data_IF_037354630135
#
_entry.id   IF_037354630135
#
_cell.length_a   1.000
_cell.length_b   1.000
_cell.length_c   1.000
_cell.angle_alpha   90.00
_cell.angle_beta   90.00
_cell.angle_gamma   90.00
#
_symmetry.space_group_name_H-M   'P 1'
#
loop_
_entity.id
_entity.type
_entity.pdbx_description
1 polymer ?
#
# COMPACT_ATOMS: atom_id res chain seq x y z
N UNK A 1 -11.28 27.72 22.46
CA UNK A 1 -11.44 26.31 22.78
C UNK A 1 -10.09 25.75 23.02
N UNK A 2 -9.50 25.24 24.12
CA UNK A 2 -8.46 24.46 24.02
C UNK A 2 -8.29 23.70 24.96
N UNK A 3 -9.31 22.87 25.16
CA UNK A 3 -9.81 21.97 26.17
C UNK A 3 -10.04 20.45 25.89
N UNK A 4 -10.40 20.31 24.97
CA UNK A 4 -10.57 18.87 23.78
C UNK A 4 -9.26 18.00 23.71
N UNK A 5 -8.55 18.47 23.21
CA UNK A 5 -7.27 17.81 22.48
C UNK A 5 -6.60 16.59 23.64
N UNK A 6 -6.72 15.40 23.48
CA UNK A 6 -6.12 14.38 24.60
C UNK A 6 -4.23 14.69 24.84
N UNK A 7 -4.23 14.36 25.93
CA UNK A 7 -3.14 14.72 26.21
C UNK A 7 -1.82 14.24 25.76
N UNK A 8 -2.35 12.74 25.58
CA UNK A 8 -0.97 11.71 24.62
C UNK A 8 -0.68 12.79 23.70
N UNK A 9 -1.77 13.35 22.80
CA UNK A 9 -1.96 14.47 21.88
C UNK A 9 -1.08 15.26 21.10
N UNK A 10 -0.94 16.03 23.05
CA UNK A 10 -0.63 17.47 23.13
C UNK A 10 1.36 17.11 23.13
N UNK A 11 1.63 16.51 23.81
CA UNK A 11 2.95 15.80 23.94
C UNK A 11 3.37 15.51 22.72
N UNK A 12 3.00 14.68 22.15
CA UNK A 12 3.38 14.68 20.42
C UNK A 12 3.25 16.02 19.84
N UNK A 13 2.32 16.77 19.69
CA UNK A 13 2.59 17.86 19.00
C UNK A 13 4.07 18.84 19.45
N UNK A 14 3.90 18.84 20.84
CA UNK A 14 5.12 19.71 21.65
C UNK A 14 6.77 19.01 21.55
N UNK A 15 6.27 17.75 20.75
CA UNK A 15 8.01 17.25 20.52
C UNK A 15 7.66 17.37 18.58
N UNK A 16 6.99 17.49 17.83
CA UNK A 16 7.25 17.68 16.17
C UNK A 16 7.41 19.14 16.48
N UNK A 17 7.01 20.38 17.07
CA UNK A 17 6.97 21.64 17.13
C UNK A 17 8.06 22.05 17.72
N UNK A 18 8.55 21.17 18.77
CA UNK A 18 9.57 21.83 19.67
C UNK A 18 9.60 22.97 20.58
N UNK A 19 8.31 23.07 20.81
CA UNK A 19 7.64 24.34 21.58
C UNK A 19 6.33 23.84 22.08
N UNK A 20 5.71 25.03 23.48
CA UNK A 20 5.00 24.71 23.61
C UNK A 20 3.47 24.60 23.22
N UNK A 21 2.44 23.85 23.91
CA UNK A 21 1.28 24.02 22.97
C UNK A 21 0.75 24.77 22.91
N UNK A 22 0.68 26.25 24.14
CA UNK A 22 0.19 27.47 23.73
C UNK A 22 0.36 28.33 23.02
N UNK A 23 1.89 27.97 22.35
CA UNK A 23 2.18 28.65 20.88
C UNK A 23 1.82 28.25 19.90
N UNK A 24 0.90 27.29 20.01
CA UNK A 24 0.32 26.53 18.66
C UNK A 24 -1.34 26.74 18.18
N UNK A 25 -1.61 27.01 17.41
CA UNK A 25 -3.30 26.89 16.92
C UNK A 25 -3.41 25.62 16.56
N UNK A 26 -4.69 24.90 17.08
CA UNK A 26 -5.00 23.64 16.89
C UNK A 26 -6.28 22.97 16.23
N UNK A 27 -6.72 23.10 15.51
CA UNK A 27 -7.83 22.69 14.83
C UNK A 27 -8.06 21.13 14.12
N UNK A 28 -8.97 20.42 15.09
CA UNK A 28 -9.18 19.02 14.59
C UNK A 28 -10.31 19.24 13.66
N UNK A 29 -9.81 18.39 12.40
CA UNK A 29 -10.20 18.44 11.38
C UNK A 29 -11.73 16.97 11.48
N UNK A 30 -12.48 17.45 10.94
CA UNK A 30 -13.59 16.32 11.05
C UNK A 30 -13.01 14.99 10.02
N UNK A 31 -12.73 13.79 10.45
CA UNK A 31 -12.12 12.98 9.66
C UNK A 31 -12.93 11.86 9.20
N UNK A 32 -12.24 10.69 8.82
CA UNK A 32 -13.18 9.88 7.83
C UNK A 32 -14.34 9.49 9.05
N UNK A 33 -15.31 8.87 8.26
CA UNK A 33 -16.34 8.06 9.41
C UNK A 33 -15.81 7.51 10.46
N UNK A 34 -15.95 6.95 11.07
CA UNK A 34 -15.68 6.10 12.38
C UNK A 34 -15.49 4.68 11.82
N UNK A 35 -14.74 3.86 11.70
CA UNK A 35 -14.70 2.46 10.80
C UNK A 35 -13.91 2.64 9.46
N UNK A 36 -13.32 4.10 9.02
CA UNK A 36 -12.77 3.72 7.54
C UNK A 36 -10.92 3.12 8.14
N UNK A 37 -11.24 3.20 9.37
CA UNK A 37 -9.85 2.66 10.00
C UNK A 37 -9.15 0.95 10.20
N UNK A 38 -8.94 0.08 9.73
CA UNK A 38 -8.94 -1.07 10.04
C UNK A 38 -8.72 -1.76 11.32
N UNK A 39 -7.73 -0.89 11.63
CA UNK A 39 -6.42 -1.84 12.81
C UNK A 39 -6.11 -0.40 13.85
N UNK A 40 -6.78 0.45 13.71
CA UNK A 40 -6.69 1.43 14.61
C UNK A 40 -7.42 3.37 14.46
N UNK A 41 -7.48 4.03 15.15
CA UNK A 41 -7.94 5.44 15.01
C UNK A 41 -6.84 6.12 14.08
N UNK A 42 -7.74 6.75 13.95
CA UNK A 42 -7.09 8.15 12.71
C UNK A 42 -7.80 9.81 13.04
N UNK A 43 -6.56 10.44 13.39
CA UNK A 43 -6.88 12.08 14.11
C UNK A 43 -6.30 13.03 13.00
N UNK A 44 -7.06 13.75 12.61
CA UNK A 44 -6.63 15.00 11.54
C UNK A 44 -6.47 16.11 12.39
N UNK A 45 -5.50 17.02 12.15
CA UNK A 45 -5.21 17.91 12.50
C UNK A 45 -4.31 18.90 11.43
N UNK A 46 -4.50 20.27 12.03
CA UNK A 46 -4.01 21.40 11.27
C UNK A 46 -3.31 21.86 12.78
N UNK A 47 -2.01 22.42 12.26
CA UNK A 47 -1.08 22.98 13.37
C UNK A 47 -0.47 23.82 12.57
N UNK A 48 -0.46 25.04 13.25
CA UNK A 48 0.47 25.79 12.95
C UNK A 48 0.98 27.06 14.23
N UNK A 49 2.17 27.39 14.55
CA UNK A 49 2.52 28.48 15.29
C UNK A 49 1.79 29.67 15.41
N UNK A 50 1.43 30.42 16.35
CA UNK A 50 0.47 31.56 16.30
C UNK A 50 1.20 32.80 15.96
N UNK A 51 3.01 32.76 15.80
CA UNK A 51 3.66 33.60 15.44
C UNK A 51 3.42 33.92 13.92
N UNK A 52 3.29 32.78 13.24
CA UNK A 52 3.54 33.11 11.31
C UNK A 52 2.27 32.19 10.94
N UNK A 53 1.52 31.59 11.59
CA UNK A 53 0.10 31.20 11.33
C UNK A 53 0.52 30.19 9.88
N UNK A 54 1.26 29.24 10.03
CA UNK A 54 1.39 28.44 8.62
C UNK A 54 1.01 27.30 8.80
N UNK A 55 0.37 26.99 8.08
CA UNK A 55 -0.64 25.56 8.40
C UNK A 55 0.30 23.90 8.11
N UNK A 56 0.43 23.02 9.72
CA UNK A 56 0.69 22.01 9.07
C UNK A 56 -0.53 20.95 9.25
N UNK A 57 -0.70 20.18 8.08
CA UNK A 57 -1.95 19.20 8.09
C UNK A 57 -1.50 18.30 8.59
N UNK A 58 -1.69 17.44 9.51
CA UNK A 58 -1.60 16.10 9.97
C UNK A 58 -2.17 14.88 9.90
N UNK A 59 -1.85 13.66 10.04
CA UNK A 59 -2.98 12.65 10.39
C UNK A 59 -1.93 11.80 11.40
N UNK A 60 -2.65 11.29 12.32
CA UNK A 60 -1.98 10.75 13.55
C UNK A 60 -2.93 9.07 13.52
N UNK A 61 -2.17 8.21 12.83
CA UNK A 61 -2.58 6.98 13.17
C UNK A 61 -2.04 6.12 14.14
N UNK A 62 -3.01 5.93 14.87
CA UNK A 62 -2.77 5.31 16.56
C UNK A 62 -3.42 4.04 16.48
N UNK A 63 -3.01 2.98 17.58
CA UNK A 63 -3.10 1.83 18.33
C UNK A 63 -4.25 2.23 19.06
N UNK A 64 -5.20 1.35 18.67
CA UNK A 64 -6.27 1.35 19.85
C UNK A 64 -6.39 -0.13 20.54
N UNK A 65 -6.26 0.47 22.20
CA UNK A 65 -5.93 -1.05 23.25
C UNK A 65 -7.45 -1.78 22.91
N UNK A 66 -7.35 -2.96 23.25
CA UNK A 66 -8.16 -3.96 23.42
C UNK A 66 -8.50 -4.67 21.83
N UNK A 67 -7.93 -3.97 20.73
CA UNK A 67 -8.37 -5.04 19.33
C UNK A 67 -7.43 -6.10 19.68
N UNK A 68 -8.10 -7.55 19.15
CA UNK A 68 -7.75 -8.64 18.97
C UNK A 68 -7.09 -8.82 17.42
N UNK A 69 -6.09 -9.76 16.76
CA UNK A 69 -5.39 -10.34 18.02
C UNK A 69 -4.06 -8.84 18.22
N UNK A 70 -4.21 -8.57 19.61
CA UNK A 70 -3.14 -7.10 19.69
C UNK A 70 -1.62 -7.72 19.15
N UNK A 71 -1.13 -8.90 19.34
CA UNK A 71 0.11 -8.63 18.69
C UNK A 71 0.50 -8.94 17.24
N UNK A 72 -0.39 -8.92 16.62
CA UNK A 72 -0.61 -8.68 15.18
C UNK A 72 -0.65 -7.29 14.51
N UNK A 73 -1.64 -6.60 15.24
CA UNK A 73 -1.36 -5.16 15.35
C UNK A 73 -0.48 -4.52 15.39
N UNK A 74 0.46 -4.79 17.23
CA UNK A 74 1.26 -4.12 16.99
C UNK A 74 2.34 -5.25 15.84
N UNK A 75 2.65 -6.02 15.61
CA UNK A 75 3.33 -6.56 14.41
C UNK A 75 3.07 -5.00 12.80
N UNK A 76 1.97 -4.63 12.73
CA UNK A 76 1.72 -4.00 11.63
C UNK A 76 2.16 -2.88 12.03
N UNK A 77 1.70 -1.74 12.93
CA UNK A 77 2.49 -0.95 13.52
C UNK A 77 3.91 -0.77 13.45
N UNK A 78 4.80 -1.87 14.16
CA UNK A 78 5.90 -1.99 14.41
C UNK A 78 6.40 -1.84 12.77
N UNK A 79 6.13 -2.40 11.98
CA UNK A 79 6.13 -2.71 10.32
C UNK A 79 6.43 -1.18 9.66
N UNK A 80 5.15 -0.55 9.93
CA UNK A 80 4.96 1.15 9.24
C UNK A 80 5.64 1.92 10.08
N UNK A 81 6.57 1.71 11.24
CA UNK A 81 7.18 2.63 11.92
C UNK A 81 8.29 2.28 11.59
N UNK A 82 8.93 1.13 11.25
CA UNK A 82 10.00 0.82 11.13
C UNK A 82 10.92 1.21 8.82
N UNK A 83 9.61 0.95 8.12
CA UNK A 83 9.38 1.47 7.38
C UNK A 83 9.62 2.99 7.36
N UNK A 84 9.42 3.57 8.00
CA UNK A 84 9.24 5.62 8.04
C UNK A 84 10.85 5.69 8.95
N UNK A 85 11.14 4.87 9.95
CA UNK A 85 12.35 5.11 10.54
C UNK A 85 13.70 4.72 10.03
N UNK A 86 13.58 4.01 9.26
CA UNK A 86 15.19 2.84 9.01
C UNK A 86 15.06 2.78 7.50
N UNK A 87 13.67 2.51 6.87
CA UNK A 87 13.60 1.46 5.57
C UNK A 87 13.86 2.78 4.38
N UNK A 88 12.78 3.87 4.68
CA UNK A 88 12.42 4.80 3.37
C UNK A 88 13.73 5.51 3.60
N UNK A 89 14.12 6.35 4.90
CA UNK A 89 15.17 6.68 4.77
C UNK A 89 16.82 5.89 4.05
N UNK A 90 16.75 5.27 4.10
CA UNK A 90 17.70 4.40 3.45
C UNK A 90 17.54 4.29 1.93
N UNK A 91 16.52 4.15 1.50
CA UNK A 91 15.91 4.47 -0.07
C UNK A 91 15.78 5.62 -0.38
N UNK A 92 16.01 6.80 0.37
CA UNK A 92 15.78 7.96 -0.29
C UNK A 92 17.16 8.74 -0.46
N UNK A 93 18.22 8.07 0.23
CA UNK A 93 19.73 8.20 0.65
C UNK A 93 20.49 7.64 -0.38
N UNK A 94 19.88 6.30 -0.94
CA UNK A 94 20.15 5.91 -2.17
C UNK A 94 19.99 6.57 -3.13
N UNK A 95 18.79 6.93 -3.27
CA UNK A 95 18.58 7.61 -4.07
C UNK A 95 18.42 8.54 -4.99
N UNK A 96 19.01 9.72 -3.94
CA UNK A 96 19.76 10.60 -3.61
C UNK A 96 21.67 10.70 -4.59
N UNK A 97 22.18 9.83 -3.83
CA UNK A 97 23.17 9.20 -4.48
C UNK A 97 23.52 8.99 -5.28
N UNK A 98 21.97 8.28 -5.98
CA UNK A 98 23.11 7.94 -7.34
C UNK A 98 21.94 8.52 -8.64
N UNK A 99 20.99 9.33 -8.48
CA UNK A 99 20.21 9.89 -9.08
C UNK A 99 20.15 11.60 -9.16
N UNK A 100 20.18 12.62 -7.56
CA UNK A 100 19.90 13.20 -7.33
C UNK A 100 17.92 14.15 -7.15
N UNK A 101 17.97 14.33 -6.69
CA UNK A 101 15.99 14.82 -6.17
C UNK A 101 15.35 15.34 -7.34
N UNK A 102 16.06 15.79 -8.23
CA UNK A 102 15.65 16.48 -9.32
C UNK A 102 15.12 15.28 -10.72
N UNK A 103 15.63 14.09 -10.50
CA UNK A 103 15.64 13.35 -12.01
C UNK A 103 13.61 12.79 -11.50
N UNK A 104 12.98 12.40 -12.65
CA UNK A 104 11.46 12.15 -12.78
C UNK A 104 11.56 10.76 -11.81
N UNK A 105 12.41 10.08 -11.94
CA UNK A 105 12.46 8.57 -11.30
C UNK A 105 12.91 8.51 -9.82
N UNK A 106 13.42 9.90 -9.29
CA UNK A 106 13.37 9.94 -7.71
C UNK A 106 11.62 9.88 -7.65
N UNK A 107 11.47 9.04 -6.76
CA UNK A 107 10.64 8.57 -5.91
C UNK A 107 10.05 9.33 -4.47
N UNK A 108 9.10 10.44 -4.79
CA UNK A 108 8.89 11.22 -4.00
C UNK A 108 7.95 10.84 -3.44
N UNK A 109 6.95 9.58 -3.65
CA UNK A 109 5.56 9.42 -3.89
C UNK A 109 5.17 8.77 -2.10
N UNK A 110 5.87 9.17 -1.02
CA UNK A 110 5.96 8.56 -0.01
C UNK A 110 4.99 10.35 0.94
N UNK A 111 3.95 9.97 1.91
CA UNK A 111 4.05 10.98 2.95
C UNK A 111 5.17 10.97 4.00
N UNK A 112 5.70 11.92 4.32
CA UNK A 112 6.47 12.55 5.28
C UNK A 112 6.16 11.77 6.39
N UNK A 113 6.77 11.82 7.24
CA UNK A 113 6.72 10.78 8.92
C UNK A 113 7.31 12.06 9.33
N UNK A 114 7.01 12.35 10.52
CA UNK A 114 6.93 13.11 11.68
C UNK A 114 7.31 12.91 13.17
N UNK A 115 6.28 12.19 13.67
CA UNK A 115 6.92 11.47 14.39
C UNK A 115 6.21 9.48 14.82
N UNK A 116 6.94 8.90 15.48
CA UNK A 116 6.53 7.15 16.37
C UNK A 116 6.80 6.97 17.17
N UNK A 117 6.08 6.65 17.96
CA UNK A 117 5.90 5.90 18.73
C UNK A 117 5.59 4.52 19.01
N UNK A 118 6.78 3.81 19.68
CA UNK A 118 6.71 1.74 19.83
C UNK A 118 6.04 1.73 20.60
N UNK A 119 5.49 2.26 21.80
CA UNK A 119 4.67 2.11 23.40
C UNK A 119 4.07 0.54 22.68
N UNK A 120 4.24 -0.35 23.58
CA UNK A 120 3.27 -1.35 23.05
C UNK A 120 1.46 -1.28 23.38
N UNK A 121 1.15 -1.25 22.48
CA UNK A 121 -0.74 -1.08 23.06
C UNK A 121 -0.86 0.22 22.32
N UNK A 122 -0.26 1.02 22.12
CA UNK A 122 -0.51 2.61 22.48
C UNK A 122 0.61 3.18 20.86
N UNK A 123 0.90 2.31 19.97
CA UNK A 123 1.90 2.76 18.93
C UNK A 123 1.23 3.66 17.89
N UNK A 124 2.34 4.80 17.11
CA UNK A 124 1.17 5.85 17.01
C UNK A 124 2.63 6.58 15.37
N UNK A 125 1.95 6.70 15.09
CA UNK A 125 2.51 7.28 13.26
C UNK A 125 1.97 8.49 12.81
N UNK A 126 2.69 9.60 12.94
CA UNK A 126 2.18 10.99 12.24
C UNK A 126 3.03 11.51 11.39
N UNK A 127 1.91 11.20 9.90
CA UNK A 127 1.84 11.30 8.66
C UNK A 127 1.84 12.90 8.06
N UNK A 128 1.94 13.61 7.57
CA UNK A 128 0.95 14.30 6.65
C UNK A 128 0.39 14.25 5.84
N UNK A 129 -1.21 14.98 6.01
CA UNK A 129 -2.04 14.89 5.53
C UNK A 129 -2.31 15.48 4.46
N UNK A 130 -2.15 14.27 3.33
CA UNK A 130 -1.93 14.27 1.80
C UNK A 130 -3.49 14.93 1.26
N UNK A 131 -4.41 14.77 1.89
CA UNK A 131 -5.82 15.75 1.51
C UNK A 131 -5.75 16.99 0.93
N UNK A 132 -4.65 17.57 2.09
CA UNK A 132 -4.41 19.23 1.50
C UNK A 132 -3.43 19.33 0.94
N UNK A 133 -2.58 18.28 0.05
CA UNK A 133 -1.86 18.43 -1.07
C UNK A 133 -2.46 18.47 -2.50
N UNK A 134 -4.19 17.96 -1.88
CA UNK A 134 -4.86 17.30 -3.53
C UNK A 134 -4.91 16.32 -3.69
N UNK A 135 -4.78 15.01 -2.42
CA UNK A 135 -4.54 13.91 -2.98
C UNK A 135 -6.05 13.34 -2.81
N UNK A 136 -7.04 12.38 -3.63
CA UNK A 136 -7.65 11.72 -3.24
C UNK A 136 -7.69 10.06 -3.18
N UNK A 137 -8.70 9.04 -2.54
CA UNK A 137 -8.69 7.91 -2.58
C UNK A 137 -9.87 8.12 -3.50
N UNK A 138 -9.31 7.01 -4.43
CA UNK A 138 -10.52 6.13 -5.07
C UNK A 138 -11.54 5.63 -4.11
N UNK A 139 -13.05 5.57 -4.48
CA UNK A 139 -14.03 4.90 -3.84
C UNK A 139 -14.00 3.50 -3.90
N UNK A 140 -13.43 2.81 -2.42
CA UNK A 140 -13.33 1.24 -2.71
C UNK A 140 -14.28 0.25 -3.00
N UNK A 141 -15.32 1.07 -3.55
CA UNK A 141 -16.43 -0.10 -4.02
C UNK A 141 -16.46 -0.32 -5.44
N UNK A 142 -15.70 1.20 -6.15
CA UNK A 142 -15.42 1.29 -7.76
C UNK A 142 -14.15 0.78 -8.07
N UNK A 143 -14.38 -0.06 -9.38
CA UNK A 143 -13.13 -0.41 -9.89
C UNK A 143 -11.83 0.45 -10.77
N UNK A 144 -11.32 0.21 -10.59
CA UNK A 144 -10.25 0.97 -11.04
C UNK A 144 -9.94 1.21 -12.67
N UNK A 145 -9.76 2.00 -13.24
CA UNK A 145 -9.71 1.60 -14.95
C UNK A 145 -8.51 1.57 -15.46
N UNK A 146 -8.01 1.14 -16.63
CA UNK A 146 -6.82 1.08 -17.75
C UNK A 146 -5.93 2.15 -17.29
N UNK A 147 -6.39 3.16 -17.05
CA UNK A 147 -5.64 4.32 -17.18
C UNK A 147 -5.10 4.89 -15.71
N UNK A 148 -5.69 4.11 -14.54
CA UNK A 148 -5.54 4.14 -13.09
C UNK A 148 -4.33 3.17 -13.08
N UNK A 149 -4.41 1.47 -13.69
CA UNK A 149 -3.86 0.86 -13.70
C UNK A 149 -2.28 1.13 -14.67
N UNK A 150 -2.18 1.54 -15.35
CA UNK A 150 -1.32 2.04 -15.88
C UNK A 150 -0.27 3.22 -15.28
N UNK A 151 -0.84 4.15 -14.66
CA UNK A 151 -0.06 4.81 -13.39
C UNK A 151 0.62 4.13 -12.20
N UNK A 152 -0.31 3.19 -11.56
CA UNK A 152 0.03 2.43 -10.31
C UNK A 152 1.11 1.63 -10.80
N UNK A 153 0.79 0.80 -12.35
CA UNK A 153 2.21 0.06 -12.73
C UNK A 153 3.60 0.69 -12.90
N UNK A 154 3.42 2.00 -13.37
CA UNK A 154 4.56 2.64 -13.68
C UNK A 154 5.07 3.25 -11.85
N UNK A 155 4.33 3.08 -11.03
CA UNK A 155 4.73 3.73 -10.06
C UNK A 155 5.57 2.78 -8.82
N UNK A 156 4.80 1.35 -9.07
CA UNK A 156 5.76 0.13 -8.39
C UNK A 156 6.63 0.21 -9.07
N UNK A 157 6.71 -0.04 -10.97
CA UNK A 157 8.21 0.08 -11.61
C UNK A 157 9.39 0.79 -10.94
N UNK A 158 9.16 2.13 -10.62
CA UNK A 158 9.95 3.37 -10.05
C UNK A 158 10.38 2.76 -8.75
N UNK A 159 9.62 2.54 -7.93
CA UNK A 159 9.57 1.61 -6.69
C UNK A 159 10.16 0.17 -6.58
N UNK A 160 10.07 -0.56 -6.85
CA UNK A 160 11.08 -1.60 -7.10
C UNK A 160 12.54 -1.80 -7.91
N UNK A 161 12.58 -0.43 -8.69
CA UNK A 161 13.65 -0.06 -9.49
C UNK A 161 14.84 0.11 -8.07
N UNK A 162 13.93 0.88 -7.00
CA UNK A 162 15.40 1.41 -6.22
C UNK A 162 15.42 0.01 -5.51
N UNK A 163 14.94 -0.86 -4.98
CA UNK A 163 15.15 -1.77 -4.72
C UNK A 163 16.20 -2.76 -4.98
N UNK A 164 15.86 -2.88 -6.63
CA UNK A 164 16.80 -3.88 -7.29
C UNK A 164 18.40 -3.33 -7.65
N UNK A 165 18.62 -2.05 -7.33
CA UNK A 165 19.35 -0.66 -7.89
C UNK A 165 20.32 -1.02 -6.75
N UNK A 166 19.48 -1.17 -5.51
CA UNK A 166 20.21 -0.98 -3.92
C UNK A 166 21.19 -2.53 -3.68
N UNK A 167 20.11 -3.38 -4.55
CA UNK A 167 21.11 -5.26 -4.04
C UNK A 167 22.18 -5.15 -5.28
N UNK A 168 22.38 -4.00 -6.22
CA UNK A 168 23.28 -4.41 -7.45
C UNK A 168 24.27 -3.95 -7.29
N UNK A 169 24.11 -2.46 -7.02
CA UNK A 169 25.04 -1.75 -6.60
C UNK A 169 25.39 -1.33 -4.88
N UNK A 170 24.98 -1.23 -4.09
CA UNK A 170 25.12 -1.76 -2.50
C UNK A 170 24.68 -2.53 -1.89
N UNK A 171 25.17 -3.80 -2.07
CA UNK A 171 24.36 -5.32 -1.71
C UNK A 171 24.54 -5.24 -0.22
N UNK A 172 25.73 -4.79 0.49
CA UNK A 172 25.93 -5.33 2.03
C UNK A 172 24.94 -4.51 3.17
N UNK A 173 24.18 -2.76 2.14
CA UNK A 173 23.50 -2.14 2.77
C UNK A 173 21.70 -2.74 2.42
N UNK A 174 21.98 -3.42 1.23
CA UNK A 174 20.50 -4.10 0.92
C UNK A 174 20.46 -4.97 1.65
N UNK A 175 20.85 -5.73 2.14
CA UNK A 175 21.12 -7.14 3.21
C UNK A 175 20.89 -6.26 5.23
N UNK A 176 21.48 -5.35 4.87
CA UNK A 176 21.37 -4.84 5.94
C UNK A 176 19.42 -4.06 6.42
N UNK A 177 19.71 -3.54 5.04
CA UNK A 177 18.06 -2.92 4.82
C UNK A 177 17.07 -3.90 4.80
N UNK A 178 16.84 -5.28 4.71
CA UNK A 178 16.27 -6.33 4.24
C UNK A 178 16.44 -7.41 5.41
N UNK A 179 17.12 -7.54 6.42
CA UNK A 179 17.51 -7.84 7.47
C UNK A 179 15.96 -8.08 8.58
N UNK A 180 15.49 -9.10 8.98
CA UNK A 180 14.59 -9.01 10.16
C UNK A 180 13.47 -8.51 9.58
N UNK A 181 12.91 -8.32 8.46
CA UNK A 181 12.10 -7.60 7.91
C UNK A 181 10.73 -8.95 8.28
N UNK A 182 9.57 -8.87 9.25
CA UNK A 182 8.66 -9.63 9.28
C UNK A 182 7.76 -9.53 7.96
N UNK A 183 7.36 -10.95 8.00
CA UNK A 183 6.11 -11.23 6.79
C UNK A 183 4.80 -11.53 7.68
N UNK A 184 3.95 -10.23 7.45
CA UNK A 184 3.07 -10.05 8.35
C UNK A 184 2.38 -10.80 7.86
N UNK A 185 1.78 -10.90 6.36
CA UNK A 185 0.83 -11.72 5.54
C UNK A 185 1.00 -13.05 6.37
N UNK A 186 2.49 -13.79 6.15
CA UNK A 186 2.86 -15.19 6.57
C UNK A 186 1.99 -15.39 8.39
N UNK A 187 2.44 -14.80 9.11
CA UNK A 187 1.98 -14.47 10.64
C UNK A 187 0.78 -14.62 10.59
N UNK A 188 -0.30 -13.62 9.84
CA UNK A 188 -2.05 -13.94 9.65
C UNK A 188 -1.80 -14.91 9.22
N UNK A 189 -1.73 -15.59 8.03
CA UNK A 189 -1.89 -17.35 7.70
C UNK A 189 -1.96 -18.06 7.90
N UNK A 190 -0.42 -18.52 9.06
CA UNK A 190 -0.05 -19.75 9.65
C UNK A 190 -0.76 -19.57 11.02
N UNK A 191 -1.65 -18.29 11.36
CA UNK A 191 -2.43 -18.56 12.76
C UNK A 191 -3.69 -18.42 12.58
N UNK A 192 -3.74 -17.88 11.35
CA UNK A 192 -5.76 -17.50 11.45
C UNK A 192 -5.68 -18.48 9.79
N UNK A 193 -5.81 -20.01 9.57
CA UNK A 193 -6.20 -20.25 8.01
C UNK A 193 -7.63 -20.40 7.82
N UNK A 194 -8.54 -19.98 8.61
CA UNK A 194 -9.67 -19.83 8.11
C UNK A 194 -10.26 -19.31 7.33
N UNK A 195 -9.60 -18.01 6.78
CA UNK A 195 -9.91 -16.71 6.03
C UNK A 195 -10.10 -17.45 4.46
N UNK A 196 -9.08 -18.05 4.13
CA UNK A 196 -8.91 -18.57 3.14
C UNK A 196 -9.55 -19.65 2.49
N UNK A 197 -10.02 -20.27 3.43
CA UNK A 197 -10.97 -21.81 3.53
C UNK A 197 -12.75 -20.98 3.11
N UNK A 198 -12.94 -19.99 4.22
CA UNK A 198 -14.13 -19.21 3.98
C UNK A 198 -14.32 -18.93 2.92
N UNK A 199 -13.81 -18.00 1.95
CA UNK A 199 -13.80 -17.01 0.68
C UNK A 199 -13.64 -17.83 -0.43
N UNK A 200 -12.30 -18.69 -0.35
CA UNK A 200 -12.63 -19.74 -1.86
C UNK A 200 -13.60 -20.36 -1.44
N UNK A 201 -14.77 -20.65 -0.19
CA UNK A 201 -16.21 -21.66 -0.25
C UNK A 201 -17.20 -20.70 -0.74
N UNK A 202 -17.01 -19.69 -0.75
CA UNK A 202 -17.99 -18.66 -1.23
C UNK A 202 -17.85 -18.53 -2.76
N UNK A 203 -16.68 -18.44 -3.13
CA UNK A 203 -16.50 -18.30 -4.58
C UNK A 203 -16.90 -19.48 -5.29
N UNK A 204 -16.61 -20.77 -4.89
CA UNK A 204 -17.07 -22.52 -5.24
C UNK A 204 -18.76 -21.90 -5.42
N UNK A 205 -19.39 -21.38 -4.51
CA UNK A 205 -20.60 -21.59 -4.24
C UNK A 205 -21.73 -20.70 -5.53
N UNK A 206 -20.31 -19.67 -6.44
CA UNK A 206 -21.14 -18.58 -7.06
C UNK A 206 -21.15 -19.52 -8.84
N UNK A 207 -20.36 -20.80 -8.64
CA UNK A 207 -20.41 -21.35 -9.66
C UNK A 207 -21.63 -21.83 -10.70
N UNK A 208 -21.71 -21.68 -11.78
CA UNK A 208 -23.01 -21.99 -11.92
C UNK A 208 -22.63 -23.68 -12.80
N UNK A 209 -23.74 -24.95 -11.74
CA UNK A 209 -22.97 -26.27 -12.37
C UNK A 209 -23.35 -27.05 -13.18
N UNK A 210 -24.28 -26.18 -14.25
CA UNK A 210 -24.23 -26.55 -15.85
C UNK A 210 -23.38 -25.91 -17.17
N UNK A 211 -22.56 -24.33 -16.78
CA UNK A 211 -21.71 -23.43 -17.35
C UNK A 211 -20.17 -23.42 -16.66
N UNK A 212 -20.28 -23.80 -15.75
CA UNK A 212 -18.74 -23.52 -15.19
C UNK A 212 -18.01 -24.44 -14.49
N UNK A 213 -18.72 -25.67 -14.88
CA UNK A 213 -18.24 -26.82 -14.55
C UNK A 213 -16.40 -26.74 -14.63
N UNK A 214 -15.70 -26.89 -15.87
CA UNK A 214 -14.35 -26.74 -15.65
C UNK A 214 -13.49 -26.19 -15.29
N UNK A 215 -14.54 -24.32 -14.53
CA UNK A 215 -14.19 -23.52 -13.93
C UNK A 215 -13.68 -24.25 -12.31
N UNK A 216 -14.63 -24.95 -11.94
CA UNK A 216 -15.02 -25.33 -10.57
C UNK A 216 -13.93 -26.52 -10.41
N UNK A 217 -13.55 -27.53 -11.38
CA UNK A 217 -12.82 -28.58 -11.24
C UNK A 217 -11.53 -27.82 -10.80
N UNK A 218 -11.20 -26.93 -12.25
CA UNK A 218 -9.82 -25.97 -12.21
C UNK A 218 -9.34 -25.16 -10.57
N UNK A 219 -10.61 -24.82 -10.36
CA UNK A 219 -10.51 -24.28 -8.79
C UNK A 219 -10.74 -25.06 -7.71
N UNK A 220 -10.99 -26.22 -7.89
CA UNK A 220 -11.12 -27.61 -6.81
C UNK A 220 -9.77 -27.32 -5.77
N UNK A 221 -8.26 -27.56 -6.64
CA UNK A 221 -6.81 -27.45 -5.63
C UNK A 221 -6.62 -26.41 -4.67
N UNK A 222 -7.51 -25.20 -5.30
CA UNK A 222 -7.22 -23.78 -4.71
C UNK A 222 -8.09 -23.83 -3.63
N UNK A 223 -9.16 -24.25 -3.70
CA UNK A 223 -10.05 -24.02 -2.50
C UNK A 223 -9.65 -25.39 -1.31
N UNK A 224 -9.11 -26.42 -1.99
CA UNK A 224 -9.02 -27.73 -0.96
C UNK A 224 -7.49 -27.43 -0.22
N UNK A 225 -6.79 -26.91 -0.76
CA UNK A 225 -5.74 -26.72 -0.54
C UNK A 225 -5.15 -25.20 -0.40
N UNK A 226 -5.96 -23.93 -0.05
CA UNK A 226 -5.37 -22.80 -0.48
C UNK A 226 -4.51 -21.97 0.66
N UNK A 227 -4.76 -22.52 1.83
CA UNK A 227 -3.97 -21.91 2.99
C UNK A 227 -2.27 -22.05 2.91
N UNK A 228 -2.21 -23.51 2.22
CA UNK A 228 -0.93 -23.85 2.30
C UNK A 228 -0.41 -23.42 0.80
N UNK A 229 -1.11 -23.52 -0.23
CA UNK A 229 -0.60 -22.70 -1.60
C UNK A 229 -0.28 -21.50 -0.71
N UNK A 230 -0.98 -20.72 -0.12
CA UNK A 230 -0.65 -18.98 0.34
C UNK A 230 0.75 -18.88 0.98
N UNK A 231 0.56 -19.89 2.10
CA UNK A 231 2.10 -19.68 2.65
C UNK A 231 3.05 -20.14 2.02
N UNK A 232 2.92 -21.53 1.41
CA UNK A 232 4.09 -22.07 0.43
C UNK A 232 4.77 -20.95 -0.86
N UNK A 233 3.54 -19.93 -1.26
CA UNK A 233 3.49 -18.78 -2.40
C UNK A 233 4.82 -17.83 -1.36
N UNK A 234 4.31 -17.27 -0.44
CA UNK A 234 4.95 -16.43 0.58
C UNK A 234 6.73 -16.85 0.70
N UNK A 235 7.15 -17.98 0.81
CA UNK A 235 8.00 -18.88 0.90
C UNK A 235 9.48 -18.50 -0.48
N UNK A 236 9.05 -17.09 -1.21
CA UNK A 236 10.09 -16.76 -2.59
C UNK A 236 11.54 -16.74 -2.30
N UNK A 237 12.25 -17.49 -2.68
CA UNK A 237 13.31 -17.83 -2.71
C UNK A 237 14.63 -17.11 -3.85
N UNK A 238 13.71 -16.86 -4.95
CA UNK A 238 14.09 -16.37 -6.45
C UNK A 238 15.46 -15.41 -6.27
N UNK A 239 15.75 -15.22 -7.52
CA UNK A 239 16.99 -13.90 -7.67
C UNK A 239 16.40 -12.60 -7.42
N UNK A 240 15.46 -12.69 -7.39
CA UNK A 240 14.53 -10.97 -8.30
C UNK A 240 13.73 -10.72 -6.81
N UNK A 241 14.72 -10.85 -5.91
CA UNK A 241 13.93 -10.02 -4.41
C UNK A 241 13.76 -8.59 -4.52
N UNK A 242 12.87 -8.24 -4.23
CA UNK A 242 12.63 -6.61 -3.68
C UNK A 242 11.68 -6.18 -2.21
N UNK A 243 12.04 -4.93 -1.73
CA UNK A 243 11.54 -4.90 -0.68
C UNK A 243 10.15 -4.28 -1.19
N UNK A 244 9.16 -4.62 -0.78
CA UNK A 244 7.68 -4.86 -1.54
C UNK A 244 6.60 -3.80 -0.48
N UNK A 245 5.53 -3.19 -1.09
CA UNK A 245 4.78 -2.48 -0.51
C UNK A 245 3.47 -3.68 0.38
N UNK A 246 3.15 -4.76 -0.63
CA UNK A 246 2.72 -5.45 0.25
C UNK A 246 1.06 -5.35 0.52
N UNK A 247 0.44 -4.15 0.75
CA UNK A 247 -1.21 -3.63 1.10
C UNK A 247 -1.53 -3.15 -0.08
N UNK A 248 -1.22 -3.60 -1.13
CA UNK A 248 -1.66 -2.99 -2.24
C UNK A 248 -2.80 -2.40 -3.49
N UNK A 249 -3.75 -2.66 -2.41
CA UNK A 249 -5.39 -2.59 -2.94
C UNK A 249 -5.94 -0.72 -2.92
N UNK A 250 -6.61 -0.65 -3.95
CA UNK A 250 -7.25 0.67 -4.00
C UNK A 250 -6.72 1.87 -3.01
N UNK A 251 -7.21 1.56 -2.01
CA UNK A 251 -7.24 2.67 -0.38
C UNK A 251 -5.67 2.64 -0.02
N UNK A 252 -5.09 2.09 -0.35
CA UNK A 252 -3.63 2.56 0.03
C UNK A 252 -2.64 3.32 -1.58
N UNK A 253 -3.63 3.53 -2.26
CA UNK A 253 -3.06 4.50 -3.15
C UNK A 253 -4.39 5.98 -2.94
N UNK A 254 -3.36 6.75 -3.41
CA UNK A 254 -3.89 8.31 -3.37
C UNK A 254 -3.90 8.72 -4.88
N UNK A 255 -4.65 9.41 -5.08
CA UNK A 255 -4.64 9.99 -7.14
C UNK A 255 -4.54 11.64 -6.61
N UNK A 256 -4.09 12.23 -7.20
CA UNK A 256 -4.28 13.72 -7.55
C UNK A 256 -4.49 13.60 -9.20
N UNK A 257 -5.63 14.70 -9.32
CA UNK A 257 -6.03 14.85 -10.94
C UNK A 257 -5.66 16.46 -10.91
N UNK A 258 -5.15 16.39 -12.25
CA UNK A 258 -5.07 18.09 -12.92
C UNK A 258 -6.39 18.61 -13.10
N UNK A 259 -6.51 20.10 -13.95
CA UNK A 259 -8.15 20.39 -13.74
C UNK A 259 -8.84 19.69 -15.43
N UNK A 260 -8.42 18.65 -15.73
CA UNK A 260 -8.53 18.28 -17.03
C UNK A 260 -8.97 16.90 -16.35
N UNK A 261 -8.91 16.71 -15.22
CA UNK A 261 -9.37 15.10 -14.61
C UNK A 261 -8.48 13.84 -15.08
N UNK A 262 -7.24 14.27 -15.78
CA UNK A 262 -5.81 13.53 -15.98
C UNK A 262 -5.25 13.29 -14.32
N UNK A 263 -4.45 12.28 -14.29
CA UNK A 263 -3.60 11.93 -12.98
C UNK A 263 -2.28 12.25 -13.26
N UNK A 264 -2.07 13.72 -12.33
CA UNK A 264 -1.18 14.68 -12.23
C UNK A 264 0.19 13.70 -11.44
N UNK A 265 -0.22 12.96 -10.23
CA UNK A 265 0.44 12.08 -8.98
C UNK A 265 -0.24 11.09 -8.50
N UNK A 266 0.68 10.01 -7.52
CA UNK A 266 0.15 9.03 -6.86
C UNK A 266 1.04 8.63 -5.68
N UNK A 267 0.41 8.40 -4.60
CA UNK A 267 1.17 8.48 -3.32
C UNK A 267 0.29 7.22 -2.59
N UNK A 268 1.62 6.28 -2.60
CA UNK A 268 1.24 4.95 -1.91
C UNK A 268 1.40 5.24 -0.54
N UNK A 269 0.02 4.70 0.66
CA UNK A 269 0.40 5.04 1.81
C UNK A 269 0.04 3.34 2.60
N UNK A 270 0.28 3.62 3.78
CA UNK A 270 -0.03 2.66 4.64
C UNK A 270 1.02 1.06 4.43
N UNK A 271 2.38 1.22 4.98
CA UNK A 271 3.40 0.33 4.58
C UNK A 271 3.55 -0.90 6.09
N UNK A 272 1.87 -1.23 6.36
CA UNK A 272 2.55 -2.36 7.77
C UNK A 272 2.43 -3.42 7.57
N UNK A 273 2.05 -4.15 5.92
CA UNK A 273 2.20 -5.30 5.51
C UNK A 273 3.85 -5.59 4.76
N UNK A 274 4.35 -4.17 4.52
CA UNK A 274 6.01 -4.77 3.50
C UNK A 274 6.68 -5.59 4.27
N UNK A 275 7.15 -6.66 2.99
CA UNK A 275 8.17 -7.31 3.18
C UNK A 275 9.11 -7.36 2.23
N UNK A 276 9.92 -8.69 2.12
CA UNK A 276 11.20 -9.08 1.18
C UNK A 276 9.96 -10.25 0.11
N UNK A 277 9.98 -9.88 -1.00
CA UNK A 277 9.59 -10.98 -2.08
C UNK A 277 9.64 -10.27 -3.39
N UNK A 278 8.79 -11.49 -4.77
CA UNK A 278 9.27 -11.00 -5.69
C UNK A 278 8.06 -9.69 -6.23
N UNK A 279 8.53 -8.70 -7.18
CA UNK A 279 7.52 -7.78 -7.29
C UNK A 279 6.07 -8.16 -8.08
N UNK A 280 6.14 -9.23 -8.56
CA UNK A 280 4.56 -9.78 -8.92
C UNK A 280 3.53 -9.81 -7.39
N UNK A 281 3.92 -9.53 -6.69
CA UNK A 281 3.32 -9.99 -5.23
C UNK A 281 2.36 -8.14 -4.96
N UNK A 282 3.09 -7.35 -5.31
CA UNK A 282 2.56 -5.60 -5.22
C UNK A 282 1.63 -5.53 -6.77
N UNK A 283 2.13 -6.44 -7.75
CA UNK A 283 0.96 -6.14 -9.10
C UNK A 283 0.03 -6.76 -9.09
N UNK A 284 -0.14 -8.33 -8.67
CA UNK A 284 -1.05 -8.94 -8.48
C UNK A 284 -2.14 -8.54 -7.72
N UNK A 285 -2.05 -8.66 -6.31
CA UNK A 285 -2.57 -8.24 -5.42
C UNK A 285 -3.31 -6.64 -6.33
N UNK A 286 -2.59 -5.79 -5.99
CA UNK A 286 -3.39 -3.96 -6.92
C UNK A 286 -4.26 -4.56 -7.77
N UNK A 287 -3.78 -5.55 -9.17
CA UNK A 287 -4.41 -5.46 -9.76
C UNK A 287 -5.65 -6.45 -10.03
N UNK A 288 -6.10 -7.57 -8.99
CA UNK A 288 -7.18 -8.65 -8.59
C UNK A 288 -7.73 -8.51 -7.62
N UNK A 289 -7.29 -7.03 -6.75
CA UNK A 289 -8.63 -6.39 -5.78
C UNK A 289 -9.37 -5.72 -6.25
N UNK A 290 -8.93 -4.95 -7.20
CA UNK A 290 -9.28 -3.23 -7.73
C UNK A 290 -9.65 -3.04 -9.27
N UNK A 291 -9.26 -4.26 -10.04
CA UNK A 291 -9.24 -4.08 -11.59
C UNK A 291 -10.77 -4.43 -12.22
N UNK A 292 -11.43 -3.14 -12.77
CA UNK A 292 -12.62 -2.87 -13.96
C UNK A 292 -12.25 -4.46 -14.87
N UNK A 293 -13.04 -4.64 -15.97
CA UNK A 293 -12.61 -5.92 -16.88
C UNK A 293 -11.82 -5.06 -17.91
N UNK A 294 -11.67 -4.26 -18.32
CA UNK A 294 -11.15 -3.68 -19.30
C UNK A 294 -9.64 -3.75 -19.06
N UNK A 295 -9.30 -3.11 -17.31
CA UNK A 295 -8.03 -3.43 -17.00
C UNK A 295 -7.58 -5.02 -17.15
N UNK A 296 -8.12 -6.23 -16.72
CA UNK A 296 -8.08 -7.40 -16.65
C UNK A 296 -8.11 -8.39 -17.97
N UNK A 297 -8.59 -7.57 -18.84
CA UNK A 297 -8.46 -8.06 -19.92
C UNK A 297 -7.42 -7.78 -21.43
N UNK A 298 -6.81 -6.34 -20.59
CA UNK A 298 -5.69 -5.95 -20.72
C UNK A 298 -4.38 -6.04 -20.22
N UNK A 299 -4.75 -7.05 -19.47
CA UNK A 299 -3.33 -7.38 -18.43
C UNK A 299 -1.94 -7.46 -18.94
N UNK A 300 -1.64 -8.34 -19.94
CA UNK A 300 -0.32 -8.48 -20.92
C UNK A 300 0.17 -6.34 -21.09
N UNK A 301 -0.49 -5.90 -22.03
CA UNK A 301 -0.37 -4.36 -21.99
C UNK A 301 0.07 -3.69 -20.40
N UNK A 302 -0.83 -3.97 -19.41
CA UNK A 302 -0.35 -3.11 -18.06
C UNK A 302 1.53 -4.40 -17.79
N UNK A 303 1.18 -5.16 -17.68
CA UNK A 303 2.88 -6.13 -17.80
C UNK A 303 3.94 -5.23 -18.27
N UNK A 304 3.74 -5.13 -19.84
CA UNK A 304 4.76 -4.60 -20.71
C UNK A 304 4.81 -2.76 -20.58
N UNK A 305 3.90 -1.89 -19.63
CA UNK A 305 3.63 -0.85 -19.31
C UNK A 305 4.89 -0.72 -17.77
N UNK A 306 4.54 -1.93 -16.89
CA UNK A 306 5.62 -2.23 -15.46
C UNK A 306 6.68 -2.00 -16.29
N UNK A 307 6.92 -3.18 -17.10
CA UNK A 307 8.44 -4.10 -17.56
C UNK A 307 9.09 -2.80 -18.13
N UNK A 308 8.22 -1.81 -18.82
CA UNK A 308 9.53 -1.00 -19.62
C UNK A 308 9.51 0.73 -18.59
N UNK A 309 8.17 1.08 -17.68
CA UNK A 309 8.72 1.52 -16.86
C UNK A 309 9.83 1.39 -16.05
N UNK A 310 9.83 0.19 -15.37
CA UNK A 310 11.08 -0.55 -14.43
C UNK A 310 11.84 -0.38 -15.68
N UNK A 311 12.53 -0.92 -16.85
CA UNK A 311 13.55 -0.59 -17.39
C UNK A 311 14.27 0.55 -17.80
N UNK A 312 13.69 1.47 -17.68
CA UNK A 312 13.88 3.10 -17.73
C UNK A 312 13.99 3.60 -16.35
N UNK A 313 13.89 3.35 -15.12
CA UNK A 313 14.32 3.37 -14.20
C UNK A 313 15.37 2.54 -13.66
N UNK A 314 15.53 1.65 -13.85
CA UNK A 314 16.83 0.68 -13.76
C UNK A 314 18.31 1.41 -14.46
N UNK A 315 17.76 1.70 -15.78
CA UNK A 315 18.92 2.22 -16.63
C UNK A 315 19.53 3.85 -15.96
N UNK A 316 18.55 4.32 -15.43
CA UNK A 316 18.84 5.63 -14.32
C UNK A 316 19.58 5.27 -13.45
N UNK A 317 19.66 4.42 -13.09
CA UNK A 317 20.95 3.73 -12.09
C UNK A 317 22.06 3.29 -13.15
N UNK A 318 22.46 3.35 -14.29
CA UNK A 318 23.56 2.45 -14.89
C UNK A 318 23.59 1.55 -14.87
N UNK A 319 21.81 0.93 -14.50
CA UNK A 319 21.94 -0.93 -14.47
C UNK A 319 21.56 -1.37 -15.97
N UNK A 320 21.91 -2.35 -16.46
CA UNK A 320 21.20 -3.25 -17.65
C UNK A 320 19.96 -3.96 -17.26
N UNK A 321 18.64 -3.93 -17.50
CA UNK A 321 17.49 -4.78 -17.12
C UNK A 321 17.35 -5.83 -17.44
N UNK A 322 18.12 -6.21 -18.63
CA UNK A 322 18.08 -7.44 -19.30
C UNK A 322 19.19 -8.59 -18.55
N UNK A 323 20.22 -7.82 -17.27
CA UNK A 323 21.02 -9.11 -16.60
C UNK A 323 20.35 -8.46 -15.01
N UNK A 324 19.33 -7.39 -15.12
CA UNK A 324 18.80 -7.44 -13.53
C UNK A 324 18.17 -8.05 -13.36
N UNK A 325 16.92 -7.79 -14.45
CA UNK A 325 15.50 -8.69 -14.42
C UNK A 325 14.90 -9.07 -15.81
N UNK A 326 15.40 -9.70 -16.84
CA UNK A 326 15.06 -10.10 -18.21
C UNK A 326 13.47 -9.98 -18.46
N UNK A 327 12.89 -9.85 -18.93
CA UNK A 327 11.43 -9.69 -19.18
C UNK A 327 10.64 -10.76 -19.29
N UNK A 328 11.53 -11.87 -19.73
CA UNK A 328 11.10 -13.37 -19.86
C UNK A 328 11.04 -14.23 -18.93
N UNK A 329 11.96 -13.82 -17.76
CA UNK A 329 11.98 -13.84 -16.20
C UNK A 329 10.68 -13.13 -15.70
N UNK A 330 10.50 -11.82 -15.87
CA UNK A 330 9.61 -11.40 -15.36
C UNK A 330 7.61 -11.74 -16.07
N UNK A 331 7.58 -12.18 -16.52
CA UNK A 331 6.66 -13.30 -17.93
C UNK A 331 6.54 -14.48 -16.69
N UNK A 332 7.53 -15.43 -16.28
CA UNK A 332 7.45 -16.80 -15.73
C UNK A 332 6.94 -16.26 -14.16
N UNK A 333 7.90 -15.26 -13.65
CA UNK A 333 7.13 -15.50 -12.59
C UNK A 333 6.12 -14.80 -12.13
N UNK A 334 5.59 -13.94 -13.21
CA UNK A 334 3.96 -13.33 -12.89
C UNK A 334 2.62 -15.02 -13.33
N UNK A 335 3.70 -16.05 -13.81
CA UNK A 335 2.98 -16.79 -14.05
C UNK A 335 2.78 -17.62 -13.13
N UNK A 336 4.24 -17.79 -12.40
CA UNK A 336 4.41 -19.17 -10.91
C UNK A 336 3.59 -18.09 -9.81
N UNK A 337 4.27 -17.08 -9.70
CA UNK A 337 3.75 -16.46 -8.58
C UNK A 337 2.21 -15.01 -8.49
N UNK A 338 1.45 -15.58 -8.75
CA UNK A 338 0.38 -14.97 -8.94
C UNK A 338 -0.85 -15.35 -7.77
N UNK A 339 -0.53 -16.52 -7.04
CA UNK A 339 -1.16 -17.15 -6.17
C UNK A 339 -1.39 -16.38 -4.92
N UNK A 340 -0.14 -15.54 -4.47
CA UNK A 340 -0.23 -14.02 -3.46
C UNK A 340 -1.64 -13.60 -3.78
N UNK A 341 -1.16 -12.54 -5.10
CA UNK A 341 -2.38 -11.78 -5.39
C UNK A 341 -4.00 -12.53 -5.42
N UNK A 342 -4.13 -13.71 -5.98
CA UNK A 342 -5.05 -13.73 -6.23
C UNK A 342 -5.98 -13.98 -4.56
N UNK A 343 -5.23 -14.96 -4.02
CA UNK A 343 -5.52 -15.15 -2.33
C UNK A 343 -5.99 -14.03 -1.68
N UNK A 344 -5.01 -12.83 -1.58
CA UNK A 344 -5.29 -11.68 -0.75
C UNK A 344 -6.57 -10.90 -1.87
N UNK A 345 -6.76 -10.74 -2.81
CA UNK A 345 -7.36 -10.03 -3.29
C UNK A 345 -9.25 -10.90 -3.37
N UNK A 346 -8.90 -11.91 -3.10
CA UNK A 346 -10.33 -12.82 -2.64
C UNK A 346 -10.81 -12.28 -1.46
N UNK A 347 -9.83 -11.95 -0.52
CA UNK A 347 -10.15 -11.43 1.20
C UNK A 347 -10.49 -10.03 1.04
N UNK A 348 -9.89 -9.13 0.72
CA UNK A 348 -9.92 -8.34 0.58
C UNK A 348 -11.57 -7.62 -0.47
N UNK A 349 -11.54 -8.42 -1.26
CA UNK A 349 -13.21 -7.70 -2.59
C UNK A 349 -14.04 -8.53 -1.32
N UNK A 350 -14.29 -9.60 -0.17
CA UNK A 350 -15.34 -9.99 0.37
C UNK A 350 -15.52 -8.99 1.24
N UNK A 351 -14.36 -7.65 1.64
CA UNK A 351 -13.94 -6.83 2.59
C UNK A 351 -14.93 -5.50 1.99
N UNK A 352 -14.96 -5.18 0.75
CA UNK A 352 -15.31 -4.28 0.23
C UNK A 352 -16.74 -4.76 -0.56
N UNK A 353 -17.48 -5.85 -0.71
CA UNK A 353 -18.88 -6.06 -0.93
C UNK A 353 -19.78 -5.69 0.56
N UNK A 354 -19.72 -3.97 0.49
CA UNK A 354 -21.57 -4.09 1.42
C UNK A 354 -22.14 -3.17 0.25
N UNK A 355 -22.90 -4.19 -0.02
CA UNK A 355 -23.90 -3.11 -1.54
C UNK A 355 -24.51 -1.59 -0.79
N UNK A 356 -24.61 -1.46 0.80
CA UNK A 356 -25.23 -0.13 0.57
C UNK A 356 -24.04 1.17 0.89
N UNK A 357 -23.19 1.05 1.12
CA UNK A 357 -21.27 1.75 0.59
C UNK A 357 -21.08 1.30 -0.68
N UNK A 358 -21.42 0.58 -1.56
CA UNK A 358 -20.98 0.66 -2.99
C UNK A 358 -22.36 1.13 -3.70
N UNK A 359 -23.30 1.62 -3.66
CA UNK A 359 -24.45 2.64 -3.87
C UNK A 359 -23.84 3.91 -3.45
N UNK A 360 -23.22 4.22 -2.63
CA UNK A 360 -23.54 5.52 -1.50
C UNK A 360 -21.65 5.98 -2.42
N UNK A 361 -21.08 5.13 -2.40
CA UNK A 361 -19.69 5.67 -2.88
C UNK A 361 -19.85 5.62 -4.52
N UNK A 362 -20.66 4.99 -5.21
CA UNK A 362 -21.19 5.40 -6.91
C UNK A 362 -21.60 6.15 -7.06
N UNK A 363 -22.82 7.13 -6.21
CA UNK A 363 -23.35 8.54 -6.45
C UNK A 363 -22.29 9.29 -6.18
N UNK A 364 -21.29 9.52 -4.43
CA UNK A 364 -20.51 10.46 -4.63
C UNK A 364 -19.38 10.69 -5.85
N UNK A 365 -18.72 9.47 -6.71
CA UNK A 365 -18.22 9.25 -7.50
C UNK A 365 -19.05 9.95 -9.11
N UNK A 366 -19.93 9.80 -9.41
CA UNK A 366 -20.24 10.16 -10.30
C UNK A 366 -20.33 11.59 -10.39
N UNK A 367 -20.83 12.28 -8.78
CA UNK A 367 -20.97 14.11 -8.70
C UNK A 367 -19.53 14.50 -8.99
N UNK A 368 -18.77 13.84 -7.95
CA UNK A 368 -17.35 14.13 -8.28
C UNK A 368 -16.67 14.27 -9.35
N UNK A 369 -16.85 13.55 -10.34
CA UNK A 369 -16.32 13.53 -11.27
C UNK A 369 -17.25 13.98 -12.72
N UNK A 370 -18.45 14.69 -12.28
CA UNK A 370 -19.56 15.17 -13.07
C UNK A 370 -19.74 14.54 -14.23
N UNK A 371 -20.24 13.10 -13.67
CA UNK A 371 -20.52 12.35 -14.85
C UNK A 371 -22.25 12.09 -14.53
N UNK A 372 -22.27 13.20 -13.65
CA UNK A 372 -24.52 13.49 -13.84
C UNK A 372 -24.68 14.77 -14.36
#
# INVERSE_FOLDING_TARGET
MANTLPQHIQVILQKIFNDSIENLTIDEQEGNKKGDGYLGDLVFLTVAYKKDNVPHNLVIKQCVAGVYPEEFVTATYLNEINFYTKRWPAMTEFQKKHLGEEDPNFVKHIAKCYYTDITKGAEKIVLDNLKFKGFELHPKSIPLNFRQYASIFKLYAKYHAISFAMKQLEPEKFEEFTKDVPNNWERFFITNPGPVGMTTAKIKMTFNPTTDQKLAEAFGPYHDNGNDILIADMQYDGPYKVFLHADCWSNNIMFKYNDYLEIDDLRIIDFQMCFVGTPVYDLTYSLFSGAGKEALDRTDELLDIYYQSLSEALKKYGLDPEKTYPQTAFKEEWKKWNKFGFFISILVLSAKENAKARMKDLVQYMYDKQLL
#
